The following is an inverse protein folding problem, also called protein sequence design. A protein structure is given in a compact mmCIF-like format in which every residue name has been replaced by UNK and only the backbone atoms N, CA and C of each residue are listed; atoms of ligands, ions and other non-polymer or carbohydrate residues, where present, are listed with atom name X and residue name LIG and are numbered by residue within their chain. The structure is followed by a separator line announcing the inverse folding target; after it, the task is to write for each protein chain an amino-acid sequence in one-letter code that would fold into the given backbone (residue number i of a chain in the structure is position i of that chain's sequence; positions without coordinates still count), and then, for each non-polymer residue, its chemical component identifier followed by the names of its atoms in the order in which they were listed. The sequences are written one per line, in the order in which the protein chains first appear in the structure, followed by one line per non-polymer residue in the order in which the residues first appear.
data_IF_841201224762
#
_entry.id   IF_841201224762
#
_cell.length_a   1.000
_cell.length_b   1.000
_cell.length_c   1.000
_cell.angle_alpha   90.00
_cell.angle_beta   90.00
_cell.angle_gamma   90.00
#
_symmetry.space_group_name_H-M   'P 1'
#
loop_
_entity.id
_entity.type
_entity.pdbx_description
1 polymer ?
#
# COMPACT_ATOMS: atom_id res chain seq x y z
N UNK A 1 -31.17 3.66 -3.47
CA UNK A 1 -32.53 4.42 -3.25
C UNK A 1 -33.47 3.71 -2.16
N UNK A 2 -34.26 4.92 -2.06
CA UNK A 2 -35.33 4.67 -0.57
C UNK A 2 -36.71 4.58 -1.35
N UNK A 3 -37.16 3.25 -0.82
CA UNK A 3 -39.00 2.87 -1.11
C UNK A 3 -39.85 3.96 -0.71
N UNK A 4 -40.49 4.55 -0.92
CA UNK A 4 -41.46 5.30 -0.31
C UNK A 4 -42.87 5.09 -0.23
N UNK A 5 -43.59 4.27 0.69
CA UNK A 5 -44.78 3.86 0.27
C UNK A 5 -45.96 4.74 0.91
N UNK A 6 -46.51 4.71 -0.21
CA UNK A 6 -48.01 6.15 0.23
C UNK A 6 -48.95 5.25 0.47
N UNK A 7 -49.96 5.73 1.66
CA UNK A 7 -51.21 4.54 1.56
C UNK A 7 -52.49 5.16 0.64
N UNK A 8 -53.07 5.11 -0.41
CA UNK A 8 -54.19 5.29 -1.06
C UNK A 8 -54.97 5.54 -0.20
N UNK A 9 -55.98 6.68 -0.15
CA UNK A 9 -57.38 7.10 0.52
C UNK A 9 -58.07 7.72 -1.03
N UNK A 10 -58.60 8.26 -0.54
CA UNK A 10 -59.84 9.00 -1.22
C UNK A 10 -59.19 10.19 -2.34
N UNK A 11 -58.06 10.45 -2.81
CA UNK A 11 -57.53 11.51 -3.68
C UNK A 11 -56.23 11.23 -4.67
N UNK A 12 -56.92 11.33 -6.13
CA UNK A 12 -56.54 10.59 -7.48
C UNK A 12 -55.01 10.95 -7.79
N UNK A 13 -54.82 12.50 -7.33
CA UNK A 13 -53.55 12.77 -7.41
C UNK A 13 -52.18 12.74 -7.32
N UNK A 14 -51.54 11.75 -7.33
CA UNK A 14 -50.26 11.89 -6.40
C UNK A 14 -48.98 12.55 -7.40
N UNK A 15 -48.32 13.40 -6.77
CA UNK A 15 -47.15 13.95 -7.31
C UNK A 15 -45.87 13.42 -6.38
N UNK A 16 -45.68 12.46 -6.89
CA UNK A 16 -43.92 11.53 -6.84
C UNK A 16 -43.48 12.29 -7.10
N UNK A 17 -42.17 13.33 -6.20
CA UNK A 17 -40.85 13.45 -6.60
C UNK A 17 -39.89 12.34 -5.72
N UNK A 18 -38.99 11.73 -7.25
CA UNK A 18 -38.07 10.72 -6.20
C UNK A 18 -36.49 11.43 -5.83
N UNK A 19 -36.37 11.10 -4.71
CA UNK A 19 -35.30 11.48 -3.73
C UNK A 19 -33.94 10.67 -4.53
N UNK A 20 -33.35 11.25 -4.98
CA UNK A 20 -32.04 10.96 -5.97
C UNK A 20 -31.27 10.24 -4.34
N UNK A 21 -31.29 8.85 -4.47
CA UNK A 21 -30.34 8.47 -3.28
C UNK A 21 -28.97 8.21 -3.77
N UNK A 22 -28.12 9.02 -4.79
CA UNK A 22 -26.78 9.74 -4.88
C UNK A 22 -26.22 9.79 -3.80
N UNK A 23 -26.46 9.62 -2.78
CA UNK A 23 -25.61 10.08 -1.52
C UNK A 23 -24.85 8.87 -0.92
N UNK A 24 -24.27 8.17 -1.46
CA UNK A 24 -22.59 7.27 -1.60
C UNK A 24 -21.91 8.31 -2.28
N UNK A 25 -21.36 9.44 -1.44
CA UNK A 25 -20.31 10.21 -1.85
C UNK A 25 -19.23 9.43 -1.05
N UNK A 26 -18.25 8.99 -2.08
CA UNK A 26 -16.60 8.26 -1.03
C UNK A 26 -16.29 9.39 -0.17
N UNK A 27 -16.48 9.23 1.07
CA UNK A 27 -15.86 10.25 1.54
C UNK A 27 -14.17 10.14 2.05
N UNK A 28 -13.44 11.35 1.58
CA UNK A 28 -11.90 10.82 1.72
C UNK A 28 -11.84 11.76 3.29
N UNK A 29 -10.59 10.97 3.88
CA UNK A 29 -10.51 11.88 5.02
C UNK A 29 -9.12 12.88 4.77
N UNK A 30 -9.75 13.74 4.79
CA UNK A 30 -8.24 15.10 4.83
C UNK A 30 -8.09 15.56 5.89
N UNK A 31 -6.50 15.76 6.33
CA UNK A 31 -6.29 16.35 7.44
C UNK A 31 -7.04 15.36 8.50
N UNK A 32 -8.23 16.71 9.20
CA UNK A 32 -8.63 16.53 10.34
C UNK A 32 -9.85 16.48 10.12
N UNK A 33 -10.56 16.46 8.80
CA UNK A 33 -12.39 16.38 7.85
C UNK A 33 -12.79 15.58 6.73
N UNK A 34 -13.48 15.45 6.94
CA UNK A 34 -14.35 14.46 6.21
C UNK A 34 -14.75 15.27 4.78
N UNK A 35 -14.06 14.92 3.82
CA UNK A 35 -14.73 15.21 2.63
C UNK A 35 -14.88 14.76 1.47
N UNK A 36 -16.13 14.86 0.62
CA UNK A 36 -16.59 14.39 -0.56
C UNK A 36 -15.30 14.30 -1.32
N UNK A 37 -15.22 12.98 -1.94
CA UNK A 37 -14.28 13.06 -3.02
C UNK A 37 -14.18 13.80 -4.21
N UNK A 38 -15.23 13.97 -4.80
CA UNK A 38 -15.03 15.27 -5.55
C UNK A 38 -15.45 16.73 -5.43
N UNK A 39 -15.11 16.75 -4.25
CA UNK A 39 -14.83 18.39 -3.51
C UNK A 39 -13.17 18.21 -3.50
N UNK A 40 -12.40 17.86 -3.81
CA UNK A 40 -11.04 17.91 -2.89
C UNK A 40 -10.35 18.18 -4.34
N UNK A 41 -9.73 19.90 -4.07
CA UNK A 41 -8.84 20.16 -4.96
C UNK A 41 -7.37 19.73 -5.28
N UNK A 42 -7.44 18.53 -4.67
CA UNK A 42 -5.87 18.10 -4.51
C UNK A 42 -5.88 16.87 -5.33
N UNK A 43 -4.67 16.28 -5.81
CA UNK A 43 -4.13 14.93 -5.88
C UNK A 43 -4.55 13.74 -4.72
N UNK A 44 -5.18 13.02 -4.81
CA UNK A 44 -5.64 11.97 -3.64
C UNK A 44 -6.04 10.38 -4.00
N UNK A 45 -5.27 9.79 -3.75
CA UNK A 45 -6.04 8.49 -4.30
C UNK A 45 -6.52 7.77 -3.49
N UNK A 46 -7.51 7.12 -2.85
CA UNK A 46 -7.92 6.32 -2.08
C UNK A 46 -8.07 4.96 -2.66
N UNK A 47 -7.39 3.91 -1.76
CA UNK A 47 -8.30 2.46 -1.72
C UNK A 47 -9.26 1.80 -0.54
N UNK A 48 -9.97 1.14 -0.61
CA UNK A 48 -10.74 0.24 0.14
C UNK A 48 -10.01 -0.64 0.95
N UNK A 49 -10.01 -1.03 1.94
CA UNK A 49 -9.74 -2.59 2.94
C UNK A 49 -10.31 -3.79 2.07
N UNK A 50 -11.32 -3.63 1.16
CA UNK A 50 -12.05 -4.76 0.40
C UNK A 50 -11.03 -4.83 -0.34
N UNK A 51 -10.15 -3.96 -1.00
CA UNK A 51 -9.40 -4.35 -2.44
C UNK A 51 -7.99 -4.80 -1.57
N UNK A 52 -7.15 -4.03 -0.57
CA UNK A 52 -6.41 -4.94 0.38
C UNK A 52 -6.57 -6.09 0.58
N UNK A 53 -7.39 -6.54 1.29
CA UNK A 53 -8.01 -8.09 1.69
C UNK A 53 -8.18 -8.80 0.61
N UNK A 54 -8.54 -8.56 -0.84
CA UNK A 54 -8.11 -9.29 -1.65
C UNK A 54 -6.53 -9.26 -2.26
N UNK A 55 -5.72 -9.04 -1.98
CA UNK A 55 -4.01 -9.26 -1.92
C UNK A 55 -3.87 -10.31 -0.57
N UNK A 56 -4.25 -11.60 -1.05
CA UNK A 56 -4.58 -12.38 -0.55
C UNK A 56 -2.74 -13.01 -0.35
N UNK A 57 -2.86 -13.16 1.18
CA UNK A 57 -1.20 -13.62 1.31
C UNK A 57 -0.19 -12.62 1.45
N UNK A 58 -0.29 -11.49 1.77
CA UNK A 58 0.62 -10.65 2.43
C UNK A 58 0.09 -9.89 3.47
N UNK A 59 1.04 -9.90 4.63
CA UNK A 59 0.51 -9.58 6.27
C UNK A 59 0.08 -7.90 5.93
N UNK A 60 1.23 -7.43 5.53
CA UNK A 60 1.97 -6.01 5.54
C UNK A 60 1.41 -4.93 4.30
N UNK A 61 0.46 -4.16 5.05
CA UNK A 61 -0.45 -2.78 4.64
C UNK A 61 0.72 -2.52 3.04
N UNK A 62 2.14 -2.62 3.73
CA UNK A 62 2.40 -1.53 2.78
C UNK A 62 2.86 -2.57 1.69
N UNK A 63 3.36 -3.61 1.43
CA UNK A 63 3.39 -4.84 0.56
C UNK A 63 1.55 -4.79 -0.08
N UNK A 64 0.97 -4.41 0.48
CA UNK A 64 -0.29 -4.69 -0.35
C UNK A 64 -0.96 -3.25 -1.00
N UNK A 65 -0.32 -2.01 -0.67
CA UNK A 65 -0.56 -1.50 -1.76
C UNK A 65 0.34 -1.10 -3.18
N UNK A 66 0.90 -2.15 -3.24
CA UNK A 66 1.95 -2.28 -4.48
C UNK A 66 1.05 -2.44 -5.58
N UNK A 67 0.98 -1.65 -6.57
CA UNK A 67 0.26 -1.59 -7.61
C UNK A 67 -1.53 -1.36 -7.79
N UNK A 68 -1.89 -1.25 -6.60
CA UNK A 68 -3.26 -0.46 -6.09
C UNK A 68 -3.39 0.58 -5.93
N UNK A 69 -2.69 1.37 -5.99
CA UNK A 69 -2.48 3.19 -5.81
C UNK A 69 -1.55 3.98 -6.94
N UNK A 70 -2.07 4.40 -8.12
CA UNK A 70 -1.27 4.46 -8.93
C UNK A 70 0.00 6.18 -7.86
N UNK A 71 1.14 6.25 -8.71
CA UNK A 71 1.73 6.71 -9.04
C UNK A 71 2.82 5.97 -6.98
N UNK A 72 2.08 5.70 -6.33
CA UNK A 72 3.12 4.66 -5.28
C UNK A 72 3.83 3.94 -5.39
N UNK A 73 4.94 3.99 -5.37
CA UNK A 73 5.91 2.51 -6.03
C UNK A 73 6.25 2.37 -4.58
N UNK A 74 6.17 0.89 -4.03
CA UNK A 74 6.77 0.41 -3.08
C UNK A 74 8.15 -0.83 -3.59
N UNK A 75 8.90 -0.72 -2.80
CA UNK A 75 10.47 -1.73 -2.67
C UNK A 75 10.48 -1.99 -1.54
N UNK A 76 10.36 -3.97 -1.69
CA UNK A 76 10.54 -4.38 -0.92
C UNK A 76 12.08 -5.09 -1.21
N UNK A 77 13.33 -4.84 -0.43
CA UNK A 77 14.57 -5.00 -0.32
C UNK A 77 14.65 -6.63 0.08
N UNK A 78 14.01 -6.95 1.47
CA UNK A 78 14.09 -8.36 2.06
C UNK A 78 12.73 -9.19 1.89
N UNK A 79 12.93 -10.37 2.02
CA UNK A 79 11.59 -11.24 1.92
C UNK A 79 11.24 -11.89 3.78
N UNK A 80 12.22 -11.12 4.62
CA UNK A 80 12.53 -12.01 6.21
C UNK A 80 10.99 -11.15 6.96
N UNK A 81 10.44 -12.51 7.12
CA UNK A 81 9.19 -12.80 8.40
C UNK A 81 9.37 -11.58 9.03
N UNK A 82 8.44 -10.44 9.44
CA UNK A 82 8.57 -9.70 10.84
C UNK A 82 8.87 -8.26 10.13
N UNK A 83 9.97 -8.52 8.95
CA UNK A 83 10.96 -7.28 8.38
C UNK A 83 10.45 -6.82 7.17
N UNK A 84 8.95 -7.05 6.61
CA UNK A 84 8.62 -7.01 5.83
C UNK A 84 8.00 -5.62 5.15
N UNK A 85 8.65 -4.58 5.56
CA UNK A 85 7.78 -3.36 5.41
C UNK A 85 8.57 -2.69 4.37
N UNK A 86 7.84 -2.61 3.18
CA UNK A 86 8.44 -2.20 1.91
C UNK A 86 8.78 -0.41 1.94
N UNK A 87 9.90 -0.19 1.53
CA UNK A 87 9.88 1.50 1.38
C UNK A 87 8.94 1.85 0.38
N UNK A 88 8.32 3.33 1.08
CA UNK A 88 7.31 3.03 0.01
C UNK A 88 7.81 5.17 -0.15
N UNK A 89 7.60 4.94 -1.72
CA UNK A 89 7.54 6.21 -2.27
C UNK A 89 6.86 6.94 -3.36
N UNK A 90 6.40 8.05 -3.06
CA UNK A 90 4.92 8.90 -3.85
C UNK A 90 6.11 9.55 -5.17
N UNK A 91 5.24 9.55 -6.11
CA UNK A 91 5.29 9.97 -6.78
C UNK A 91 7.02 10.39 -7.22
N UNK A 92 7.96 9.23 -7.10
CA UNK A 92 9.42 9.53 -7.16
C UNK A 92 10.18 10.04 -5.82
N UNK A 93 11.66 9.67 -6.02
CA UNK A 93 12.29 10.52 -4.82
C UNK A 93 12.44 11.29 -5.01
N UNK A 94 11.75 12.49 -3.84
CA UNK A 94 11.83 14.07 -3.68
C UNK A 94 13.30 14.29 -2.91
N UNK A 95 14.07 13.63 -2.45
CA UNK A 95 15.69 13.97 -1.35
C UNK A 95 16.18 12.94 -1.57
N UNK A 96 17.41 13.43 -1.70
CA UNK A 96 18.56 12.11 -1.94
C UNK A 96 19.08 11.58 -0.06
N UNK A 97 18.53 12.20 0.37
CA UNK A 97 18.88 11.73 2.08
C UNK A 97 17.80 10.64 2.44
N UNK A 98 16.43 11.32 2.44
CA UNK A 98 15.04 10.97 3.07
C UNK A 98 14.13 11.22 2.55
N UNK A 99 13.78 10.12 2.08
CA UNK A 99 11.96 9.90 0.76
C UNK A 99 10.87 9.14 1.43
N UNK A 100 11.06 9.17 3.26
CA UNK A 100 9.65 8.43 3.28
C UNK A 100 8.70 9.02 3.56
N UNK A 101 7.52 8.61 3.26
CA UNK A 101 6.28 9.48 3.19
C UNK A 101 5.63 9.37 5.00
N UNK A 102 5.20 10.52 5.14
CA UNK A 102 4.66 10.80 6.46
C UNK A 102 3.33 9.62 6.62
N UNK A 103 3.45 8.67 7.65
CA UNK A 103 2.33 7.86 8.02
C UNK A 103 1.48 8.17 8.87
N UNK A 104 0.37 8.49 8.94
CA UNK A 104 -0.56 8.49 10.17
C UNK A 104 -2.02 7.37 10.18
N UNK A 105 -2.14 6.78 11.34
CA UNK A 105 -2.98 6.00 11.32
C UNK A 105 -4.04 6.44 12.72
N UNK A 106 -5.46 7.14 12.11
CA UNK A 106 -6.61 7.76 12.73
C UNK A 106 -5.70 9.00 13.19
N UNK A 107 -4.82 9.87 12.52
CA UNK A 107 -4.80 11.15 12.38
C UNK A 107 -3.09 10.99 13.55
N UNK A 108 -2.84 10.00 14.28
CA UNK A 108 -1.30 9.74 15.03
C UNK A 108 -0.39 9.01 13.60
N UNK A 109 1.05 9.83 13.78
CA UNK A 109 2.28 9.08 13.51
C UNK A 109 2.60 7.69 14.10
N UNK A 110 2.29 6.80 13.15
CA UNK A 110 2.65 5.61 13.38
C UNK A 110 3.70 4.55 12.18
N UNK A 111 4.55 3.31 12.94
CA UNK A 111 4.56 2.72 11.65
C UNK A 111 3.23 1.97 11.28
N UNK A 112 3.55 1.59 9.84
CA UNK A 112 2.37 1.11 8.96
C UNK A 112 2.02 -0.31 9.67
N UNK A 113 3.01 -1.37 9.59
CA UNK A 113 3.50 -1.99 10.08
C UNK A 113 2.79 -2.74 11.62
N UNK A 114 2.38 -1.83 12.27
CA UNK A 114 1.64 -1.80 13.85
C UNK A 114 -0.32 -1.55 13.47
N UNK A 115 -0.13 -1.89 12.08
CA UNK A 115 -2.00 -1.59 12.19
C UNK A 115 -2.41 -3.47 11.08
N UNK A 116 -2.97 -3.74 11.56
CA UNK A 116 -3.65 -5.17 10.44
C UNK A 116 -4.50 -4.51 9.78
N UNK A 117 -4.41 -5.05 8.51
CA UNK A 117 -5.11 -5.30 7.28
C UNK A 117 -6.29 -5.14 7.37
N UNK A 118 -6.85 -6.48 8.09
CA UNK A 118 -8.66 -6.68 8.55
C UNK A 118 -9.04 -5.61 9.12
N UNK A 119 -8.30 -4.44 9.79
CA UNK A 119 -8.69 -3.32 10.53
C UNK A 119 -9.01 -1.90 10.13
N UNK A 120 -8.15 -2.19 8.61
CA UNK A 120 -8.43 -0.43 7.69
C UNK A 120 -9.44 -0.69 7.15
N UNK A 121 -10.18 0.41 7.47
CA UNK A 121 -11.08 0.96 6.81
C UNK A 121 -10.74 1.15 5.14
N UNK A 122 -10.12 2.10 5.37
CA UNK A 122 -9.61 2.71 3.65
C UNK A 122 -8.13 3.43 3.97
N UNK A 123 -7.30 3.55 2.89
CA UNK A 123 -6.50 4.24 3.04
C UNK A 123 -6.50 5.58 1.95
N UNK A 124 -5.89 6.34 2.09
CA UNK A 124 -5.77 7.78 1.63
C UNK A 124 -4.32 8.11 1.60
N UNK A 125 -4.04 8.86 0.07
CA UNK A 125 -2.63 9.19 -0.04
C UNK A 125 -2.68 10.17 -0.59
N UNK A 126 -1.89 11.11 0.23
CA UNK A 126 -1.89 12.73 -0.21
C UNK A 126 -0.62 12.74 -1.06
N UNK A 127 -0.71 13.21 -2.11
CA UNK A 127 0.68 12.87 -3.46
C UNK A 127 1.25 14.39 -3.89
N UNK A 128 0.05 15.63 -3.73
CA UNK A 128 0.32 16.88 -4.28
C UNK A 128 0.73 17.40 -2.69
N UNK A 129 1.82 19.01 -2.94
CA UNK A 129 1.82 19.74 -1.84
C UNK A 129 0.90 20.51 -1.76
N UNK A 130 -0.57 21.07 -2.24
CA UNK A 130 -1.83 21.46 -1.87
C UNK A 130 -3.01 20.75 -0.72
N UNK A 131 -2.42 19.33 -1.01
CA UNK A 131 -3.32 18.17 -0.39
C UNK A 131 -2.03 18.32 1.10
N UNK A 132 -0.97 18.20 0.93
CA UNK A 132 0.15 17.77 2.14
C UNK A 132 0.62 19.09 3.09
N UNK A 133 -0.08 19.93 2.28
CA UNK A 133 0.31 21.75 3.39
C UNK A 133 -0.58 21.48 4.39
N UNK A 134 -1.19 21.24 4.93
CA UNK A 134 -1.69 20.82 6.31
C UNK A 134 -0.90 20.13 7.27
N UNK A 135 -0.06 19.30 6.85
CA UNK A 135 1.12 18.26 7.70
C UNK A 135 2.30 19.13 7.51
N UNK A 136 2.73 20.22 6.78
CA UNK A 136 3.80 21.03 6.48
C UNK A 136 5.39 19.90 6.26
N UNK A 137 6.12 20.37 6.77
CA UNK A 137 7.68 19.89 6.21
C UNK A 137 7.50 18.55 6.07
N UNK A 138 7.10 17.61 7.36
CA UNK A 138 7.13 16.27 7.00
C UNK A 138 6.26 15.63 5.77
N UNK A 139 5.17 16.49 5.54
CA UNK A 139 4.62 15.79 4.49
C UNK A 139 4.82 16.35 3.24
N UNK A 140 6.04 16.87 2.81
CA UNK A 140 7.00 17.04 1.41
C UNK A 140 7.46 15.92 0.66
N UNK A 141 7.58 14.73 1.25
CA UNK A 141 7.26 13.54 0.57
C UNK A 141 6.02 12.53 0.20
N UNK A 142 4.85 12.98 0.94
CA UNK A 142 3.06 12.64 0.71
C UNK A 142 3.20 12.28 1.93
N UNK A 143 1.86 12.33 2.47
CA UNK A 143 1.39 11.85 3.51
C UNK A 143 0.43 10.68 3.29
N UNK A 144 0.41 9.02 3.99
CA UNK A 144 -0.66 8.23 4.20
C UNK A 144 -1.01 7.85 5.35
N UNK A 145 -2.87 7.98 5.19
CA UNK A 145 -3.76 8.34 5.66
C UNK A 145 -4.67 6.93 5.88
N UNK A 146 -4.33 5.92 7.00
CA UNK A 146 -4.84 5.02 6.99
C UNK A 146 -6.04 5.18 8.12
N UNK A 147 -7.23 4.86 7.73
CA UNK A 147 -8.65 4.97 8.60
C UNK A 147 -8.99 3.39 9.45
N UNK A 148 -8.96 2.97 10.44
CA UNK A 148 -9.73 1.94 11.23
C UNK A 148 -11.13 1.77 11.27
N UNK A 149 -10.99 0.72 10.94
CA UNK A 149 -12.89 0.50 11.12
C UNK A 149 -13.28 0.82 12.40
N UNK A 150 -13.97 1.65 12.54
CA UNK A 150 -14.89 1.76 13.93
C UNK A 150 -16.11 1.24 13.99
N UNK A 151 -16.87 0.67 15.00
CA UNK A 151 -18.12 0.10 14.89
C UNK A 151 -19.24 1.34 15.05
N UNK A 152 -20.01 0.42 14.17
CA UNK A 152 -21.02 0.97 13.95
C UNK A 152 -22.55 0.82 14.41
N UNK A 153 -24.00 1.73 14.68
CA UNK A 153 -24.86 1.66 15.48
C UNK A 153 -25.48 0.78 14.76
N UNK A 154 -26.61 -0.59 15.66
CA UNK A 154 -26.85 -1.70 15.13
C UNK A 154 -26.17 -2.83 15.51
N UNK A 155 -26.91 -3.89 14.80
CA UNK A 155 -26.92 -5.25 15.87
C UNK A 155 -25.02 -5.63 15.13
N UNK A 156 -24.82 -6.30 16.23
CA UNK A 156 -23.47 -6.85 16.51
C UNK A 156 -22.86 -7.90 15.03
N UNK A 157 -21.89 -7.69 14.13
CA UNK A 157 -21.31 -8.55 13.31
C UNK A 157 -19.67 -9.02 13.48
N UNK A 158 -20.17 -10.24 13.48
CA UNK A 158 -18.74 -11.02 14.20
C UNK A 158 -18.07 -11.89 12.75
N UNK A 159 -17.11 -11.02 12.40
CA UNK A 159 -16.42 -12.11 11.06
C UNK A 159 -15.22 -12.45 11.70
N UNK A 160 -15.11 -14.33 11.12
CA UNK A 160 -13.91 -14.84 11.90
C UNK A 160 -13.26 -15.24 10.64
N UNK A 161 -12.06 -14.64 10.49
CA UNK A 161 -10.74 -15.13 9.31
C UNK A 161 -9.90 -15.99 9.70
N UNK A 162 -9.68 -17.01 8.87
CA UNK A 162 -8.60 -17.75 8.96
C UNK A 162 -7.57 -17.99 7.39
N UNK A 163 -6.31 -17.69 7.81
CA UNK A 163 -5.04 -17.53 6.77
C UNK A 163 -4.07 -18.05 6.81
N UNK A 164 -3.68 -19.02 5.91
CA UNK A 164 -2.44 -19.75 5.84
C UNK A 164 -1.71 -19.37 5.15
N UNK A 165 -0.47 -19.10 4.76
CA UNK A 165 0.77 -18.86 3.67
C UNK A 165 1.64 -19.44 4.24
N UNK A 166 1.94 -19.83 3.05
CA UNK A 166 3.36 -20.88 2.41
C UNK A 166 4.24 -19.75 1.56
N UNK A 167 5.46 -19.21 1.77
CA UNK A 167 6.32 -19.06 1.49
C UNK A 167 7.46 -19.36 0.94
N UNK A 168 8.21 -19.33 -0.89
CA UNK A 168 8.48 -20.07 -1.26
C UNK A 168 10.00 -19.12 -1.86
N UNK A 169 11.01 -19.36 -2.44
CA UNK A 169 11.91 -18.47 -2.61
C UNK A 169 11.76 -18.58 -4.24
N UNK A 170 10.79 -17.55 -5.23
CA UNK A 170 10.53 -17.42 -6.23
C UNK A 170 12.08 -17.65 -7.59
N UNK A 171 12.96 -16.99 -7.45
CA UNK A 171 14.13 -17.46 -8.38
C UNK A 171 15.64 -17.57 -6.91
N UNK A 172 16.19 -18.94 -7.43
CA UNK A 172 17.33 -19.06 -6.56
C UNK A 172 18.21 -18.60 -7.74
N UNK A 173 19.38 -17.50 -7.16
CA UNK A 173 20.58 -17.42 -7.81
C UNK A 173 20.60 -18.92 -8.87
N UNK A 174 21.22 -18.30 -10.17
CA UNK A 174 22.03 -20.10 -10.83
C UNK A 174 23.43 -20.13 -9.70
N UNK A 175 23.31 -21.82 -10.13
CA UNK A 175 24.55 -22.24 -9.71
C UNK A 175 25.42 -22.72 -10.75
N UNK A 176 26.95 -22.46 -10.92
CA UNK A 176 27.82 -23.43 -11.72
C UNK A 176 27.59 -24.51 -11.78
N UNK A 177 27.31 -25.81 -12.65
CA UNK A 177 28.16 -26.68 -12.64
C UNK A 177 29.24 -26.81 -11.87
N UNK A 178 30.11 -28.23 -11.57
CA UNK A 178 31.14 -28.42 -11.38
C UNK A 178 32.33 -28.48 -12.25
N UNK A 179 31.52 -28.88 -13.59
CA UNK A 179 32.40 -28.30 -14.96
C UNK A 179 32.95 -26.88 -15.15
N UNK A 180 31.46 -26.12 -15.12
CA UNK A 180 31.84 -24.41 -15.35
C UNK A 180 32.32 -23.95 -14.23
N UNK A 181 32.34 -24.32 -13.08
CA UNK A 181 32.83 -23.90 -12.13
C UNK A 181 34.49 -23.59 -12.62
N UNK A 182 35.24 -25.26 -12.90
CA UNK A 182 36.07 -25.34 -13.03
C UNK A 182 36.84 -24.44 -14.15
N UNK A 183 35.88 -24.70 -15.29
CA UNK A 183 36.34 -24.21 -16.87
C UNK A 183 36.72 -22.39 -16.42
N UNK A 184 35.84 -22.02 -15.90
CA UNK A 184 35.88 -20.47 -15.70
C UNK A 184 37.10 -20.01 -14.18
N UNK A 185 37.61 -20.95 -13.53
CA UNK A 185 38.83 -20.91 -12.47
C UNK A 185 40.00 -20.81 -13.51
N UNK A 186 39.92 -22.23 -14.05
CA UNK A 186 40.93 -22.04 -14.73
C UNK A 186 41.35 -20.58 -15.95
N UNK A 187 40.16 -20.66 -16.38
CA UNK A 187 40.06 -18.97 -17.50
C UNK A 187 40.65 -17.72 -16.67
N UNK A 188 39.90 -18.22 -15.51
CA UNK A 188 40.45 -16.50 -14.33
C UNK A 188 41.91 -16.86 -14.61
N UNK A 189 42.65 -18.03 -14.48
CA UNK A 189 43.97 -18.57 -14.09
C UNK A 189 45.30 -17.71 -15.40
N UNK A 190 44.39 -18.07 -16.35
CA UNK A 190 45.03 -18.10 -17.92
C UNK A 190 44.89 -16.38 -17.88
N UNK A 191 44.02 -15.58 -17.15
CA UNK A 191 43.72 -14.19 -18.22
C UNK A 191 44.42 -13.84 -17.01
N UNK A 192 44.40 -13.75 -15.48
CA UNK A 192 45.00 -13.26 -14.36
C UNK A 192 47.07 -13.42 -14.28
N UNK A 193 47.13 -14.44 -15.09
CA UNK A 193 49.01 -14.78 -15.11
C UNK A 193 49.53 -13.60 -15.68
N UNK A 194 48.46 -12.96 -16.88
CA UNK A 194 49.51 -11.74 -17.73
C UNK A 194 49.64 -10.59 -17.20
N UNK A 195 48.63 -10.33 -15.87
CA UNK A 195 48.76 -9.40 -15.18
C UNK A 195 49.28 -9.30 -13.88
N UNK A 196 49.27 -10.47 -12.81
CA UNK A 196 50.05 -10.71 -11.59
C UNK A 196 50.79 -12.12 -11.78
N UNK A 197 51.35 -12.73 -11.96
CA UNK A 197 52.53 -13.84 -12.18
C UNK A 197 52.02 -15.01 -10.49
N UNK A 198 51.95 -13.79 -9.19
CA UNK A 198 52.64 -14.22 -7.90
C UNK A 198 51.08 -14.92 -7.18
N UNK A 199 49.95 -14.40 -8.43
CA UNK A 199 48.52 -14.91 -8.09
C UNK A 199 48.30 -16.47 -7.81
N UNK A 200 49.31 -17.45 -8.54
CA UNK A 200 49.07 -19.00 -8.79
C UNK A 200 49.97 -19.28 -7.24
N UNK A 201 50.30 -18.85 -6.30
CA UNK A 201 50.52 -18.94 -4.99
C UNK A 201 49.60 -19.16 -4.25
N UNK A 202 48.30 -18.34 -4.10
CA UNK A 202 47.33 -18.31 -3.30
C UNK A 202 46.05 -20.06 -4.02
N UNK A 203 46.33 -20.15 -4.92
CA UNK A 203 45.57 -21.52 -5.81
C UNK A 203 45.87 -22.61 -5.25
N UNK A 204 47.40 -22.96 -4.52
CA UNK A 204 47.65 -24.09 -3.89
C UNK A 204 46.81 -24.84 -2.52
#
# INVERSE_FOLDING_TARGET
MKTKEVKIGKKRDFKLSMEDDNAIGEVVVVGYGQQKKASVVGSIAQTTGEVLERAAGVSDIGAALTGNLPGVVTVQGNGMPGEEEPQIIIRGASSWNNSDPLVLVDGIERPMSSVDISSVESISVLKDASATAVYGVKGANGVILITTKRGKEGKAKIDVGFNATLKAPSKLPNKYDSYDALMFRNRAVEHELGVSPESWSYIR
#
